data_IF_779349467565
#
_entry.id   IF_779349467565
#
_cell.length_a   1.000
_cell.length_b   1.000
_cell.length_c   1.000
_cell.angle_alpha   90.00
_cell.angle_beta   90.00
_cell.angle_gamma   90.00
#
_symmetry.space_group_name_H-M   'P 1'
#
loop_
_entity.id
_entity.type
_entity.pdbx_description
1 polymer ?
#
# COMPACT_ATOMS: atom_id res chain seq x y z
N UNK A 1 7.81 65.53 2.61
CA UNK A 1 7.25 64.19 2.03
C UNK A 1 7.91 62.89 1.64
N UNK A 2 9.46 62.97 2.00
CA UNK A 2 9.97 62.13 2.58
C UNK A 2 10.42 61.31 3.50
N UNK A 3 9.99 61.84 4.73
CA UNK A 3 9.60 60.46 5.72
C UNK A 3 8.39 60.09 5.77
N UNK A 4 7.58 60.37 5.10
CA UNK A 4 5.87 59.53 5.02
C UNK A 4 6.32 57.91 4.10
N UNK A 5 6.96 58.19 3.12
CA UNK A 5 7.63 57.14 2.49
C UNK A 5 8.64 56.07 3.32
N UNK A 6 9.31 56.62 4.02
CA UNK A 6 10.23 55.64 4.88
C UNK A 6 9.39 54.87 6.12
N UNK A 7 8.37 55.65 6.35
CA UNK A 7 7.74 54.43 7.47
C UNK A 7 6.56 53.47 6.69
N UNK A 8 6.34 53.86 5.20
CA UNK A 8 5.29 53.04 5.05
C UNK A 8 6.24 51.77 4.58
N UNK A 9 7.25 52.10 4.15
CA UNK A 9 8.22 50.58 3.35
C UNK A 9 8.75 49.82 4.70
N UNK A 10 9.04 50.47 5.95
CA UNK A 10 9.17 49.94 7.14
C UNK A 10 8.20 48.94 7.23
N UNK A 11 6.45 49.31 7.59
CA UNK A 11 5.55 48.72 7.80
C UNK A 11 5.57 47.25 6.93
N UNK A 12 5.96 47.55 5.53
CA UNK A 12 5.63 46.71 4.48
C UNK A 12 6.42 45.41 4.68
N UNK A 13 7.41 46.03 5.10
CA UNK A 13 8.75 44.97 5.28
C UNK A 13 8.61 43.74 6.37
N UNK A 14 8.19 44.77 7.56
CA UNK A 14 7.70 43.64 9.15
C UNK A 14 6.21 43.20 8.35
N UNK A 15 5.28 43.20 7.80
CA UNK A 15 4.14 42.16 7.44
C UNK A 15 4.43 40.99 6.26
N UNK A 16 5.96 41.20 6.02
CA UNK A 16 6.19 39.76 5.02
C UNK A 16 6.87 39.37 5.55
N UNK A 17 7.70 39.20 7.60
CA UNK A 17 8.38 38.42 7.68
C UNK A 17 7.39 37.36 8.77
N UNK A 18 6.15 37.43 8.72
CA UNK A 18 5.35 36.53 9.19
C UNK A 18 4.73 35.42 8.13
N UNK A 19 4.97 35.39 7.48
CA UNK A 19 4.63 34.10 6.59
C UNK A 19 5.11 32.55 7.54
N UNK A 20 4.30 32.19 7.93
CA UNK A 20 4.57 31.17 8.80
C UNK A 20 5.23 29.52 7.63
N UNK A 21 6.54 29.74 7.89
CA UNK A 21 7.36 28.94 7.56
C UNK A 21 7.18 27.27 7.90
N UNK A 22 6.22 26.81 8.31
CA UNK A 22 6.03 25.84 9.31
C UNK A 22 5.57 24.55 8.53
N UNK A 23 5.08 24.53 7.00
CA UNK A 23 4.40 23.88 6.29
C UNK A 23 5.27 22.80 5.35
N UNK A 24 6.79 22.68 4.91
CA UNK A 24 7.33 22.43 4.22
C UNK A 24 8.22 21.04 4.98
N UNK A 25 8.63 21.82 6.43
CA UNK A 25 9.75 20.56 6.92
C UNK A 25 9.07 19.55 6.96
N UNK A 26 8.46 19.17 7.47
CA UNK A 26 7.61 17.62 7.95
C UNK A 26 7.59 16.87 7.14
N UNK A 27 6.80 17.33 6.06
CA UNK A 27 6.58 16.70 4.54
C UNK A 27 8.03 15.78 3.78
N UNK A 28 8.96 17.17 4.05
CA UNK A 28 10.04 16.65 3.57
C UNK A 28 10.82 15.36 4.62
N UNK A 29 10.76 15.65 6.16
CA UNK A 29 11.25 14.80 7.16
C UNK A 29 10.13 13.49 6.82
N UNK A 30 8.82 13.42 6.58
CA UNK A 30 8.14 12.41 6.84
C UNK A 30 8.54 11.41 4.96
N UNK A 31 9.22 12.01 4.36
CA UNK A 31 9.35 11.29 2.89
C UNK A 31 11.07 11.01 3.01
N UNK A 32 11.59 11.87 3.67
CA UNK A 32 13.15 11.52 3.95
C UNK A 32 13.46 9.69 4.99
N UNK A 33 12.77 9.84 6.15
CA UNK A 33 12.10 8.73 6.45
C UNK A 33 11.45 7.69 6.34
N UNK A 34 10.55 7.81 4.79
CA UNK A 34 9.78 6.69 4.41
C UNK A 34 11.13 6.29 3.58
N UNK A 35 11.51 6.90 2.27
CA UNK A 35 13.06 6.60 1.45
C UNK A 35 14.03 5.67 2.05
N UNK A 36 14.11 5.90 3.66
CA UNK A 36 15.16 5.67 4.26
C UNK A 36 14.92 4.13 4.60
N UNK A 37 13.32 3.93 4.81
CA UNK A 37 13.15 2.58 5.45
C UNK A 37 13.06 1.38 4.16
N UNK A 38 12.53 2.13 2.85
CA UNK A 38 12.39 1.53 1.90
C UNK A 38 13.96 1.24 1.49
N UNK A 39 14.67 1.76 1.40
CA UNK A 39 16.33 1.72 1.06
C UNK A 39 16.67 0.63 2.47
N UNK A 40 16.21 0.27 3.03
CA UNK A 40 16.99 -0.43 4.34
C UNK A 40 16.00 -2.00 4.35
N UNK A 41 14.65 -1.78 3.90
CA UNK A 41 13.95 -2.92 3.66
C UNK A 41 14.66 -3.76 2.00
N UNK A 42 14.87 -5.00 2.70
CA UNK A 42 15.07 -5.77 1.19
C UNK A 42 14.33 -7.02 1.45
N UNK A 43 13.43 -7.19 0.39
CA UNK A 43 12.12 -8.23 0.00
C UNK A 43 12.89 -9.58 0.26
N UNK A 44 12.62 -10.53 0.92
CA UNK A 44 12.90 -11.94 0.98
C UNK A 44 13.03 -12.21 -0.88
N UNK A 45 12.07 -12.27 -1.83
CA UNK A 45 11.60 -12.32 -3.09
C UNK A 45 11.05 -11.28 -3.46
N UNK A 46 11.33 -10.64 -4.71
CA UNK A 46 10.47 -10.50 -5.22
C UNK A 46 9.17 -10.70 -6.08
N UNK A 47 7.88 -10.40 -5.64
CA UNK A 47 6.61 -10.72 -6.19
C UNK A 47 5.63 -10.40 -7.39
N UNK A 48 5.44 -11.06 -7.96
CA UNK A 48 4.22 -10.64 -8.72
C UNK A 48 2.87 -10.38 -8.31
N UNK A 49 2.36 -9.16 -8.10
CA UNK A 49 1.56 -8.85 -7.41
C UNK A 49 -0.06 -7.95 -8.40
N UNK A 50 -0.94 -8.89 -7.82
CA UNK A 50 -2.57 -8.38 -8.66
C UNK A 50 -3.32 -8.00 -7.25
N UNK A 51 -3.70 -6.49 -7.67
CA UNK A 51 -4.43 -6.05 -6.43
C UNK A 51 -5.34 -6.32 -7.14
N UNK A 52 -6.54 -6.63 -6.44
CA UNK A 52 -7.77 -6.36 -7.15
C UNK A 52 -9.06 -5.32 -6.22
N UNK A 53 -9.35 -4.27 -6.50
CA UNK A 53 -9.44 -2.84 -6.15
C UNK A 53 -11.29 -2.89 -7.20
N UNK A 54 -12.24 -3.68 -7.00
CA UNK A 54 -13.23 -3.90 -7.42
C UNK A 54 -14.22 -2.76 -6.72
N UNK A 55 -14.38 -2.99 -5.72
CA UNK A 55 -15.11 -2.41 -4.38
C UNK A 55 -14.95 -0.49 -4.78
N UNK A 56 -15.80 0.08 -4.45
CA UNK A 56 -15.67 1.67 -4.55
C UNK A 56 -14.80 2.61 -3.50
N UNK A 57 -15.01 1.22 -2.24
CA UNK A 57 -14.44 1.75 -0.90
C UNK A 57 -13.11 1.19 -0.59
N UNK A 58 -12.43 0.58 -1.65
CA UNK A 58 -11.52 -0.56 -1.66
C UNK A 58 -10.19 0.65 -1.08
N UNK A 59 -9.89 -0.32 0.15
CA UNK A 59 -8.59 0.37 0.40
C UNK A 59 -7.31 0.22 -0.14
N UNK A 60 -7.16 -0.80 -1.07
CA UNK A 60 -6.35 -1.43 -1.84
C UNK A 60 -5.67 -0.21 -3.25
N UNK A 61 -7.02 0.27 -3.15
CA UNK A 61 -6.61 1.82 -4.38
C UNK A 61 -5.90 2.81 -3.72
N UNK A 62 -5.67 2.64 -2.44
CA UNK A 62 -4.64 3.89 -1.48
C UNK A 62 -3.66 3.35 -2.37
N UNK A 63 -3.39 4.80 -3.29
CA UNK A 63 -1.57 4.88 -4.39
C UNK A 63 -0.41 4.92 -3.43
N UNK A 64 -0.48 5.08 -1.98
CA UNK A 64 0.92 5.45 -1.36
C UNK A 64 1.03 3.75 -1.06
N UNK A 65 -0.46 3.26 -0.48
CA UNK A 65 -0.08 1.68 -0.43
C UNK A 65 1.12 0.65 -1.67
N UNK A 66 -0.02 1.08 -2.79
CA UNK A 66 0.85 1.05 -4.54
C UNK A 66 2.20 1.05 -5.03
N UNK A 67 2.31 2.46 -4.06
CA UNK A 67 4.01 2.90 -4.79
C UNK A 67 4.62 2.32 -3.61
N UNK A 68 4.51 1.94 -2.27
CA UNK A 68 5.09 1.31 -1.38
C UNK A 68 5.62 0.03 -1.97
N UNK A 69 5.08 -0.82 -2.69
CA UNK A 69 4.52 -2.16 -3.38
C UNK A 69 5.94 -2.11 -4.40
N UNK A 70 5.94 -1.21 -5.00
CA UNK A 70 6.74 -1.28 -6.41
C UNK A 70 7.92 -1.07 -5.71
N UNK A 71 8.31 0.36 -4.85
CA UNK A 71 8.94 0.65 -4.13
C UNK A 71 10.24 -0.33 -3.38
N UNK A 72 9.39 -1.33 -2.97
CA UNK A 72 9.96 -2.53 -2.53
C UNK A 72 10.49 -3.48 -3.62
N UNK A 73 10.60 -3.22 -4.74
CA UNK A 73 11.01 -4.15 -6.25
C UNK A 73 9.73 -4.83 -6.44
N UNK A 74 8.58 -5.17 -6.06
CA UNK A 74 7.51 -5.73 -6.54
C UNK A 74 7.13 -5.31 -7.63
N UNK A 75 6.67 -6.32 -8.51
CA UNK A 75 5.55 -6.16 -9.41
C UNK A 75 4.50 -6.05 -9.54
N UNK A 76 3.50 -4.71 -9.78
CA UNK A 76 1.78 -5.02 -9.67
C UNK A 76 1.48 -4.11 -10.91
N UNK A 77 0.20 -5.14 -10.58
CA UNK A 77 -1.00 -4.81 -12.11
C UNK A 77 -2.06 -4.51 -11.39
N UNK A 78 -3.00 -4.01 -11.50
CA UNK A 78 -4.15 -3.31 -10.65
C UNK A 78 -5.33 -3.46 -11.78
N UNK A 79 -6.08 -4.06 -11.43
CA UNK A 79 -7.74 -4.41 -11.82
C UNK A 79 -8.69 -4.01 -11.13
N UNK A 80 -9.76 -3.68 -11.92
CA UNK A 80 -10.74 -2.21 -10.63
C UNK A 80 -12.26 -2.99 -11.53
N UNK A 81 -12.43 -4.26 -12.18
CA UNK A 81 -13.48 -4.55 -12.19
C UNK A 81 -13.68 -6.07 -12.62
N UNK A 82 -14.24 -6.88 -12.11
CA UNK A 82 -13.93 -8.26 -11.83
C UNK A 82 -14.05 -9.22 -12.76
N UNK A 83 -14.52 -8.57 -14.07
CA UNK A 83 -14.60 -9.41 -15.45
C UNK A 83 -13.19 -9.09 -16.11
N UNK A 84 -12.25 -8.52 -15.56
CA UNK A 84 -10.78 -8.52 -15.90
C UNK A 84 -10.08 -9.48 -15.80
N UNK A 85 -10.68 -10.01 -14.17
CA UNK A 85 -9.75 -10.96 -13.53
C UNK A 85 -9.03 -12.03 -14.09
N UNK A 86 -10.13 -12.36 -15.29
CA UNK A 86 -10.02 -14.14 -15.59
C UNK A 86 -8.80 -13.95 -16.78
N UNK A 87 -9.26 -13.01 -17.57
CA UNK A 87 -8.53 -12.29 -18.89
C UNK A 87 -7.24 -11.89 -17.94
N UNK A 88 -6.85 -11.36 -17.08
CA UNK A 88 -5.40 -10.80 -16.39
C UNK A 88 -4.65 -12.01 -16.13
N UNK A 89 -5.20 -12.44 -15.18
CA UNK A 89 -4.69 -14.11 -14.99
C UNK A 89 -4.22 -15.22 -15.76
N UNK A 90 -4.55 -14.96 -17.07
CA UNK A 90 -4.73 -15.73 -18.62
C UNK A 90 -3.47 -15.46 -19.47
N UNK A 91 -3.23 -14.29 -18.79
CA UNK A 91 -2.03 -12.74 -19.85
C UNK A 91 -1.21 -12.98 -18.97
N UNK A 92 -0.61 -13.20 -17.82
CA UNK A 92 -0.08 -13.04 -17.04
C UNK A 92 0.32 -14.12 -15.74
N UNK A 93 1.75 -14.30 -15.22
CA UNK A 93 1.77 -14.79 -13.81
C UNK A 93 1.91 -14.18 -12.76
N UNK A 94 1.05 -14.07 -11.55
CA UNK A 94 0.97 -14.02 -10.26
C UNK A 94 1.62 -14.51 -9.83
N UNK A 95 2.46 -14.30 -7.99
CA UNK A 95 2.29 -15.03 -6.54
C UNK A 95 1.15 -14.87 -6.12
N UNK A 96 0.51 -13.73 -6.25
CA UNK A 96 -0.31 -13.11 -4.74
C UNK A 96 -1.75 -12.37 -6.07
N UNK A 97 -2.19 -12.69 -5.00
CA UNK A 97 -3.96 -11.43 -5.13
C UNK A 97 -4.16 -10.54 -4.15
N UNK A 98 -3.72 -9.28 -3.59
CA UNK A 98 -4.23 -8.34 -2.66
C UNK A 98 -5.69 -8.09 -3.27
N UNK A 99 -6.60 -8.17 -1.74
CA UNK A 99 -8.30 -7.70 -2.02
C UNK A 99 -8.13 -7.44 -0.85
N UNK A 100 -9.89 -6.80 -0.77
CA UNK A 100 -10.27 -6.22 0.78
C UNK A 100 -10.88 -7.66 1.62
N UNK A 101 -11.04 -7.63 2.63
CA UNK A 101 -11.23 -9.05 3.15
C UNK A 101 -12.70 -9.80 2.70
N UNK A 102 -13.70 -8.72 2.14
CA UNK A 102 -14.83 -8.70 1.73
C UNK A 102 -14.61 -9.55 0.34
N UNK A 103 -13.96 -9.31 -0.84
CA UNK A 103 -14.06 -10.13 -1.55
C UNK A 103 -12.76 -11.50 -1.76
N UNK A 104 -12.32 -11.55 -0.62
CA UNK A 104 -11.25 -12.71 -0.34
C UNK A 104 -11.62 -14.29 -0.42
N UNK A 105 -12.82 -14.29 -0.28
CA UNK A 105 -13.30 -15.38 -0.02
C UNK A 105 -13.99 -16.18 -1.67
N UNK A 106 -14.21 -15.12 -2.36
CA UNK A 106 -15.15 -15.86 -3.47
C UNK A 106 -13.95 -15.55 -4.07
N UNK A 107 -12.63 -14.45 -4.23
CA UNK A 107 -11.23 -14.79 -4.94
C UNK A 107 -10.58 -16.10 -4.63
N UNK A 108 -10.74 -16.53 -3.46
CA UNK A 108 -10.00 -17.82 -3.14
C UNK A 108 -10.55 -18.66 -3.68
N UNK A 109 -12.00 -18.96 -3.97
CA UNK A 109 -12.71 -20.31 -4.56
C UNK A 109 -12.16 -20.08 -5.68
N UNK A 110 -12.61 -18.93 -6.07
CA UNK A 110 -12.28 -18.80 -8.39
C UNK A 110 -10.94 -19.23 -8.62
N UNK A 111 -10.34 -18.95 -7.32
CA UNK A 111 -8.40 -18.92 -7.71
C UNK A 111 -8.39 -20.55 -7.66
N UNK A 112 -9.22 -21.38 -7.03
CA UNK A 112 -9.20 -22.88 -6.75
C UNK A 112 -9.24 -23.87 -7.38
N UNK A 113 -9.96 -23.68 -8.49
CA UNK A 113 -10.32 -23.85 -9.85
C UNK A 113 -9.24 -24.41 -10.74
N UNK A 114 -7.95 -23.25 -10.27
CA UNK A 114 -6.40 -23.51 -11.28
C UNK A 114 -5.67 -24.03 -10.91
N UNK A 115 -5.02 -24.39 -12.09
CA UNK A 115 -3.99 -25.46 -11.44
C UNK A 115 -2.42 -24.77 -11.54
N UNK A 116 -2.67 -23.53 -11.13
CA UNK A 116 -1.11 -22.68 -10.89
C UNK A 116 -1.99 -21.22 -10.26
N UNK A 117 -2.65 -21.75 -9.48
CA UNK A 117 -3.78 -20.27 -8.71
C UNK A 117 -2.10 -19.09 -7.90
N UNK A 118 -2.62 -18.04 -7.98
CA UNK A 118 -1.77 -17.14 -6.88
C UNK A 118 -2.65 -17.24 -5.37
N UNK A 119 -1.68 -17.00 -4.65
CA UNK A 119 -2.46 -17.15 -3.02
C UNK A 119 -3.11 -15.62 -3.03
N UNK A 120 -3.97 -15.57 -1.84
CA UNK A 120 -5.26 -14.54 -1.64
C UNK A 120 -4.61 -13.83 -0.26
N UNK A 121 -4.06 -12.46 -0.38
CA UNK A 121 -3.69 -11.97 0.53
C UNK A 121 -4.88 -10.61 1.00
N UNK A 122 -5.37 -11.28 1.98
CA UNK A 122 -6.65 -10.44 2.42
C UNK A 122 -6.34 -8.71 3.14
N UNK A 123 -7.08 -8.05 2.66
CA UNK A 123 -6.48 -6.97 3.53
C UNK A 123 -7.87 -6.42 4.83
N UNK A 124 -7.27 -5.79 5.71
CA UNK A 124 -8.37 -5.86 6.67
C UNK A 124 -8.49 -4.51 7.44
N UNK A 125 -9.04 -4.10 7.46
CA UNK A 125 -9.53 -2.24 8.10
C UNK A 125 -9.98 -2.47 9.72
N UNK A 126 -9.16 -1.86 10.74
CA UNK A 126 -9.33 -1.98 12.09
C UNK A 126 -9.84 -3.14 12.32
N UNK A 127 -9.08 -4.10 11.74
CA UNK A 127 -9.88 -6.09 12.21
C UNK A 127 -9.71 -5.91 13.98
N UNK A 128 -11.18 -6.54 14.48
CA UNK A 128 -11.02 -7.05 15.95
C UNK A 128 -9.50 -8.11 16.10
N UNK A 129 -9.52 -8.57 17.15
CA UNK A 129 -8.04 -9.38 17.05
C UNK A 129 -8.51 -10.70 17.17
N UNK A 130 -9.99 -11.36 16.93
CA UNK A 130 -10.46 -12.17 16.60
C UNK A 130 -10.44 -12.81 14.88
N UNK A 131 -10.72 -11.97 14.63
CA UNK A 131 -11.29 -11.37 13.11
C UNK A 131 -9.92 -11.47 12.14
N UNK A 132 -8.75 -10.61 12.83
CA UNK A 132 -7.50 -10.96 12.46
C UNK A 132 -6.80 -12.30 12.54
N UNK A 133 -7.01 -13.12 13.87
CA UNK A 133 -6.68 -14.41 14.01
C UNK A 133 -6.96 -15.50 13.18
N UNK A 134 -8.42 -15.41 12.30
CA UNK A 134 -9.62 -16.16 11.78
C UNK A 134 -9.12 -15.97 10.76
N UNK A 135 -8.54 -14.58 9.91
CA UNK A 135 -8.15 -14.92 9.08
C UNK A 135 -6.56 -14.89 8.64
N UNK A 136 -5.47 -14.94 9.50
CA UNK A 136 -4.67 -15.57 9.37
C UNK A 136 -4.33 -17.15 9.34
N UNK A 137 -5.33 -17.50 10.53
CA UNK A 137 -5.83 -19.04 9.91
C UNK A 137 -5.91 -19.11 8.57
N UNK A 138 -6.74 -18.46 7.95
CA UNK A 138 -7.31 -18.82 6.82
C UNK A 138 -6.79 -18.72 5.64
N UNK A 139 -5.61 -17.64 5.51
CA UNK A 139 -4.88 -16.80 4.58
C UNK A 139 -3.48 -17.22 4.44
N UNK A 140 -3.21 -17.43 5.99
CA UNK A 140 -1.81 -17.73 5.86
C UNK A 140 -1.19 -16.36 6.29
N UNK A 141 -1.72 -15.32 5.78
CA UNK A 141 -1.11 -13.89 6.21
C UNK A 141 -2.06 -12.84 5.88
N UNK A 142 -1.76 -11.53 6.50
CA UNK A 142 -3.28 -10.61 6.28
C UNK A 142 -1.95 -9.17 6.65
N UNK A 143 -2.75 -8.04 5.52
CA UNK A 143 -2.67 -7.09 5.78
C UNK A 143 -3.81 -6.09 6.20
N UNK A 144 -3.15 -5.33 7.89
CA UNK A 144 -3.98 -4.44 8.49
C UNK A 144 -3.66 -3.31 7.97
N UNK A 145 -5.11 -2.76 8.23
CA UNK A 145 -5.00 -0.99 8.14
C UNK A 145 -5.79 -0.50 9.12
N UNK A 146 -4.98 0.60 9.79
CA UNK A 146 -4.31 1.16 9.73
C UNK A 146 -2.53 0.24 10.25
N UNK A 147 -1.97 0.42 9.19
CA UNK A 147 -0.66 -0.27 9.26
C UNK A 147 0.44 0.40 8.62
N UNK A 148 1.80 0.36 9.66
CA UNK A 148 3.28 1.29 8.97
C UNK A 148 3.78 0.15 7.83
N UNK A 149 4.14 0.74 6.63
CA UNK A 149 4.53 0.24 5.30
C UNK A 149 5.22 -1.40 5.06
N UNK A 150 5.91 -0.98 6.87
CA UNK A 150 6.94 -2.06 6.57
C UNK A 150 6.01 -3.66 6.86
N UNK A 151 4.58 -3.26 8.16
CA UNK A 151 3.75 -4.84 8.03
C UNK A 151 3.07 -4.74 6.77
N UNK A 152 2.85 -4.17 5.63
CA UNK A 152 2.49 -4.73 4.74
C UNK A 152 3.67 -5.89 3.94
N UNK A 153 4.73 -5.26 4.21
CA UNK A 153 5.62 -5.85 3.08
C UNK A 153 6.30 -6.88 3.85
N UNK A 154 6.21 -7.11 5.23
CA UNK A 154 6.50 -8.33 6.31
C UNK A 154 5.48 -9.47 5.91
N UNK A 155 3.40 -9.07 5.70
CA UNK A 155 2.76 -9.41 5.65
C UNK A 155 3.04 -10.30 4.19
N UNK A 156 3.63 -9.89 3.18
CA UNK A 156 3.81 -10.33 1.53
C UNK A 156 5.07 -11.52 1.34
N UNK A 157 6.14 -10.74 2.41
CA UNK A 157 7.36 -11.58 2.42
C UNK A 157 6.98 -13.20 3.30
N UNK A 158 6.11 -12.85 4.25
CA UNK A 158 5.63 -13.87 5.31
C UNK A 158 4.77 -15.27 4.39
N UNK A 159 3.79 -14.30 3.95
CA UNK A 159 3.21 -15.54 2.50
C UNK A 159 3.49 -16.11 1.73
N UNK A 160 4.71 -15.48 1.34
CA UNK A 160 6.11 -16.20 0.02
C UNK A 160 6.58 -17.03 0.20
N UNK A 161 7.72 -17.10 1.98
CA UNK A 161 8.06 -18.17 2.54
C UNK A 161 6.74 -18.95 3.03
N UNK A 162 5.79 -19.30 3.03
CA UNK A 162 4.71 -19.99 3.31
C UNK A 162 4.77 -20.92 2.17
N UNK A 163 4.42 -20.30 0.78
CA UNK A 163 4.36 -20.83 -0.20
C UNK A 163 5.89 -21.65 -0.67
N UNK A 164 6.62 -20.82 -0.64
CA UNK A 164 7.63 -21.48 -0.85
C UNK A 164 8.06 -23.20 -0.09
N UNK A 165 7.81 -23.01 1.31
CA UNK A 165 7.75 -24.36 2.02
C UNK A 165 6.53 -25.61 1.37
N UNK A 166 5.66 -25.14 0.32
CA UNK A 166 4.70 -26.15 0.34
C UNK A 166 5.26 -26.57 -1.07
N UNK A 167 6.40 -26.08 -1.86
CA UNK A 167 6.58 -26.53 -3.05
C UNK A 167 8.15 -27.78 -2.95
#
# INVERSE_FOLDING_TARGET
>A
MKKSFLALFTVVLLVLAQIPVEACGDKLLSMARAISIFKAYKPWKTASILIYQVRKDSVVKDKQFQTSLTLAGHKIKTIDKADQLDQTLSAGKYDLVVADIGDAAALKQQLASRGSAPSVLPLLVKPAKEELVAAEKQYGAVIKTPGGFTNHLEAIDHLMKLMAQKT
#
